data_IF_209835579251
#
_entry.id   IF_209835579251
#
_cell.length_a   1.000
_cell.length_b   1.000
_cell.length_c   1.000
_cell.angle_alpha   90.00
_cell.angle_beta   90.00
_cell.angle_gamma   90.00
#
_symmetry.space_group_name_H-M   'P 1'
#
loop_
_entity.id
_entity.type
_entity.pdbx_description
1 polymer ?
#
# COMPACT_ATOMS: atom_id res chain seq x y z
N UNK A 1 -6.17 -1.58 6.38
CA UNK A 1 -6.85 -2.76 6.30
C UNK A 1 -7.32 -3.70 7.75
N UNK A 2 -8.46 -4.65 7.24
CA UNK A 2 -9.34 -4.94 8.28
C UNK A 2 -8.81 -6.33 9.26
N UNK A 3 -8.80 -5.97 10.54
CA UNK A 3 -8.04 -6.43 11.50
C UNK A 3 -8.64 -7.58 12.27
N UNK A 4 -8.39 -8.66 12.53
CA UNK A 4 -9.09 -10.28 12.99
C UNK A 4 -9.89 -9.80 13.64
N UNK A 5 -10.04 -9.10 15.01
CA UNK A 5 -10.35 -8.68 15.94
C UNK A 5 -11.68 -7.94 15.24
N UNK A 6 -11.81 -7.04 14.02
CA UNK A 6 -12.58 -6.15 13.65
C UNK A 6 -13.67 -7.23 12.54
N UNK A 7 -12.93 -8.38 11.76
CA UNK A 7 -13.87 -9.30 11.34
C UNK A 7 -14.69 -10.35 12.15
N UNK A 8 -13.96 -10.43 13.58
CA UNK A 8 -14.85 -11.24 14.47
C UNK A 8 -16.18 -10.62 15.18
N UNK A 9 -16.31 -9.70 14.96
CA UNK A 9 -17.53 -8.63 15.22
C UNK A 9 -18.17 -8.57 14.14
N UNK A 10 -18.33 -8.44 12.82
CA UNK A 10 -18.93 -8.79 12.23
C UNK A 10 -19.59 -9.82 11.62
N UNK A 11 -21.23 -9.33 11.36
CA UNK A 11 -21.80 -10.33 10.76
C UNK A 11 -21.30 -10.79 9.67
N UNK A 12 -21.93 -12.37 8.74
CA UNK A 12 -21.69 -13.06 7.63
C UNK A 12 -22.15 -11.58 6.77
N UNK A 13 -23.70 -11.29 7.10
CA UNK A 13 -24.18 -10.44 5.91
C UNK A 13 -23.22 -9.20 5.78
N UNK A 14 -22.54 -8.84 7.25
CA UNK A 14 -21.93 -7.42 6.87
C UNK A 14 -20.79 -7.75 5.99
N UNK A 15 -19.87 -8.39 6.38
CA UNK A 15 -18.69 -9.23 5.78
C UNK A 15 -19.10 -9.52 4.19
N UNK A 16 -20.18 -9.67 3.97
CA UNK A 16 -20.61 -10.38 2.41
C UNK A 16 -20.83 -8.44 1.76
N UNK A 17 -21.32 -8.27 2.34
CA UNK A 17 -21.66 -6.56 1.48
C UNK A 17 -20.63 -5.47 1.84
N UNK A 18 -19.81 -5.17 3.01
CA UNK A 18 -18.47 -4.89 2.59
C UNK A 18 -17.41 -5.59 1.62
N UNK A 19 -17.38 -6.26 1.84
CA UNK A 19 -16.69 -7.37 0.89
C UNK A 19 -17.10 -8.72 -0.37
N UNK A 20 -18.21 -8.12 -1.47
CA UNK A 20 -18.48 -9.04 -1.78
C UNK A 20 -18.11 -10.24 -2.33
N UNK A 21 -16.80 -9.96 -2.63
CA UNK A 21 -16.38 -11.17 -3.63
C UNK A 21 -15.66 -12.20 -2.41
N UNK A 22 -15.69 -11.73 -0.64
CA UNK A 22 -15.82 -12.80 -0.16
C UNK A 22 -16.71 -14.08 -0.02
N UNK A 23 -17.86 -14.00 -0.81
CA UNK A 23 -19.04 -14.94 -1.27
C UNK A 23 -18.02 -16.25 -1.70
N UNK A 24 -16.81 -16.51 -2.71
CA UNK A 24 -16.50 -17.19 -3.57
C UNK A 24 -15.78 -17.91 -2.36
N UNK A 25 -14.80 -17.45 -1.49
CA UNK A 25 -14.37 -18.02 0.00
C UNK A 25 -14.75 -18.91 0.89
N UNK A 26 -16.56 -17.99 1.22
CA UNK A 26 -16.83 -19.07 1.65
C UNK A 26 -17.63 -20.21 1.41
N UNK A 27 -18.39 -20.33 -0.21
CA UNK A 27 -17.90 -21.78 -0.39
C UNK A 27 -17.23 -22.61 -0.79
N UNK A 28 -15.74 -21.69 -1.29
CA UNK A 28 -14.84 -22.94 -1.33
C UNK A 28 -14.42 -23.32 -0.17
N UNK A 29 -14.52 -22.65 0.94
CA UNK A 29 -14.61 -23.56 2.36
C UNK A 29 -15.81 -24.34 3.06
N UNK A 30 -16.85 -24.50 2.24
CA UNK A 30 -17.71 -25.26 1.85
C UNK A 30 -18.82 -24.58 3.85
N UNK A 31 -18.35 -23.17 4.12
CA UNK A 31 -18.70 -22.20 5.05
C UNK A 31 -20.62 -22.37 4.96
N UNK A 32 -21.31 -22.98 5.67
CA UNK A 32 -22.62 -22.56 5.55
C UNK A 32 -22.87 -21.08 5.98
N UNK A 33 -23.68 -20.92 4.74
CA UNK A 33 -24.29 -18.91 4.79
C UNK A 33 -25.46 -19.00 5.02
N UNK A 34 -26.41 -20.02 5.88
CA UNK A 34 -27.42 -19.81 6.25
C UNK A 34 -28.14 -19.01 7.05
N UNK A 35 -27.24 -19.03 7.96
CA UNK A 35 -27.42 -18.35 9.30
C UNK A 35 -26.43 -16.93 9.09
N UNK A 36 -26.72 -16.01 8.05
CA UNK A 36 -25.87 -14.31 7.92
C UNK A 36 -26.03 -13.43 8.85
N UNK A 37 -26.95 -13.65 9.28
CA UNK A 37 -27.06 -12.71 10.87
C UNK A 37 -26.27 -12.71 11.67
N UNK A 38 -25.17 -13.78 12.13
CA UNK A 38 -24.63 -14.03 13.19
C UNK A 38 -23.50 -13.78 12.57
N UNK A 39 -22.20 -14.01 13.10
CA UNK A 39 -21.04 -13.65 13.21
C UNK A 39 -20.81 -14.56 13.40
N UNK A 40 -19.12 -14.76 12.26
CA UNK A 40 -18.65 -16.28 12.13
C UNK A 40 -18.41 -17.14 13.80
N UNK A 41 -17.70 -16.63 14.32
CA UNK A 41 -17.85 -17.80 15.82
C UNK A 41 -19.21 -18.10 16.71
N UNK A 42 -20.01 -16.96 16.25
CA UNK A 42 -21.13 -17.79 16.72
C UNK A 42 -21.82 -18.64 15.49
N UNK A 43 -21.85 -18.86 14.39
CA UNK A 43 -22.35 -19.87 13.28
C UNK A 43 -21.22 -21.04 13.45
N UNK A 44 -20.00 -20.99 14.03
CA UNK A 44 -18.94 -21.89 14.27
C UNK A 44 -20.08 -22.79 15.57
N UNK A 45 -20.15 -22.24 16.60
CA UNK A 45 -21.41 -22.79 17.69
C UNK A 45 -21.81 -23.43 17.60
N UNK A 46 -22.91 -23.22 16.48
CA UNK A 46 -23.90 -23.93 15.90
C UNK A 46 -23.56 -24.90 14.58
N UNK A 47 -22.51 -25.11 14.14
CA UNK A 47 -22.25 -26.02 13.77
C UNK A 47 -22.46 -27.34 14.00
N UNK A 48 -23.41 -27.95 13.39
CA UNK A 48 -23.48 -29.21 13.52
C UNK A 48 -21.98 -30.16 13.34
N UNK A 49 -21.96 -31.64 13.44
CA UNK A 49 -20.63 -32.32 13.42
C UNK A 49 -20.40 -32.74 12.07
N UNK A 50 -21.39 -33.35 11.25
CA UNK A 50 -21.07 -33.03 9.63
C UNK A 50 -20.43 -31.56 9.09
N UNK A 51 -20.92 -30.45 9.54
CA UNK A 51 -20.42 -29.53 8.58
C UNK A 51 -19.25 -29.19 9.38
N UNK A 52 -18.69 -29.76 10.46
CA UNK A 52 -17.45 -29.40 11.24
C UNK A 52 -16.37 -30.11 10.55
N UNK A 53 -16.80 -31.84 9.96
CA UNK A 53 -16.10 -32.35 9.01
C UNK A 53 -15.55 -31.80 8.08
N UNK A 54 -16.68 -31.36 6.96
CA UNK A 54 -16.13 -30.54 5.70
C UNK A 54 -15.27 -29.38 6.30
N UNK A 55 -15.64 -28.84 7.21
CA UNK A 55 -14.68 -27.58 7.40
C UNK A 55 -13.17 -27.87 7.58
N UNK A 56 -12.84 -28.47 8.25
CA UNK A 56 -11.39 -29.39 8.99
C UNK A 56 -10.72 -27.90 9.72
N UNK A 57 -11.44 -26.81 9.74
CA UNK A 57 -10.30 -25.60 10.33
C UNK A 57 -11.46 -25.26 11.36
N UNK A 58 -10.75 -24.51 12.62
CA UNK A 58 -11.03 -24.36 13.88
C UNK A 58 -11.60 -22.45 13.31
N UNK A 59 -12.31 -22.15 13.93
CA UNK A 59 -12.79 -20.35 13.74
C UNK A 59 -11.84 -19.79 13.79
N UNK A 60 -11.05 -19.52 14.66
CA UNK A 60 -9.70 -19.06 14.50
C UNK A 60 -8.76 -18.79 13.32
N UNK A 61 -8.79 -20.01 12.79
CA UNK A 61 -8.03 -20.09 11.81
C UNK A 61 -8.55 -19.51 10.17
N UNK A 62 -10.22 -20.09 10.88
CA UNK A 62 -10.82 -19.45 9.17
C UNK A 62 -10.44 -17.58 9.36
N UNK A 63 -10.99 -17.25 10.41
CA UNK A 63 -10.71 -15.58 10.33
C UNK A 63 -9.51 -15.25 9.71
N UNK A 64 -8.38 -15.63 10.70
CA UNK A 64 -6.90 -15.93 9.34
C UNK A 64 -6.91 -15.41 7.90
N UNK A 65 -7.37 -16.72 7.89
CA UNK A 65 -7.35 -16.76 6.08
C UNK A 65 -7.94 -16.30 5.33
N UNK A 66 -9.51 -15.77 6.34
CA UNK A 66 -10.61 -14.50 5.31
C UNK A 66 -10.04 -13.29 5.42
N UNK A 67 -9.14 -13.31 6.23
CA UNK A 67 -8.50 -11.60 6.46
C UNK A 67 -7.46 -11.77 5.48
N UNK A 68 -6.48 -13.09 5.43
CA UNK A 68 -5.23 -12.58 4.16
C UNK A 68 -5.95 -12.65 2.33
N UNK A 69 -7.35 -13.39 2.62
CA UNK A 69 -7.72 -13.40 1.18
C UNK A 69 -8.45 -12.17 1.10
N UNK A 70 -9.28 -11.54 2.00
CA UNK A 70 -9.74 -10.03 2.08
C UNK A 70 -8.48 -8.73 1.39
N UNK A 71 -7.05 -9.33 1.70
CA UNK A 71 -6.27 -8.59 1.65
C UNK A 71 -5.89 -8.59 0.21
N UNK A 72 -5.45 -9.69 -0.13
CA UNK A 72 -5.39 -10.52 -1.36
C UNK A 72 -5.61 -10.03 -2.59
N UNK A 73 -7.35 -9.92 -2.20
CA UNK A 73 -8.13 -9.82 -3.39
C UNK A 73 -8.14 -7.65 -3.23
N UNK A 74 -7.85 -7.41 -2.21
CA UNK A 74 -7.89 -5.65 -2.17
C UNK A 74 -6.64 -4.90 -2.80
N UNK A 75 -5.85 -6.38 -2.77
CA UNK A 75 -4.11 -5.95 -3.56
C UNK A 75 -4.28 -5.94 -5.20
N UNK A 76 -5.08 -7.23 -5.02
CA UNK A 76 -5.58 -7.33 -6.56
C UNK A 76 -6.36 -6.53 -7.43
N UNK A 77 -7.29 -5.69 -7.24
CA UNK A 77 -8.47 -5.29 -7.40
C UNK A 77 -7.82 -3.87 -7.45
N UNK A 78 -6.44 -3.40 -7.04
CA UNK A 78 -6.48 -1.94 -6.99
C UNK A 78 -6.94 -1.40 -5.84
N UNK A 79 -7.49 -1.82 -4.55
CA UNK A 79 -8.39 -1.25 -3.52
C UNK A 79 -7.16 -1.11 -2.10
N UNK A 80 -6.14 -1.63 -2.19
CA UNK A 80 -4.95 -1.11 -1.87
C UNK A 80 -4.67 0.25 -1.51
N UNK A 81 -5.08 1.32 -0.42
CA UNK A 81 -4.36 1.90 -0.14
C UNK A 81 -2.82 2.55 -0.22
N UNK A 82 -2.11 1.42 -0.79
CA UNK A 82 -0.47 1.12 -1.14
C UNK A 82 -0.30 1.87 -2.71
N UNK A 83 -1.07 2.07 -3.13
CA UNK A 83 -0.84 2.74 -4.86
C UNK A 83 -0.56 4.01 -4.56
N UNK A 84 0.15 4.80 -5.38
CA UNK A 84 1.03 6.21 -5.48
C UNK A 84 0.03 6.59 -6.44
N UNK A 85 -0.94 7.18 -5.77
CA UNK A 85 -2.34 7.98 -7.08
C UNK A 85 -1.52 9.72 -7.31
N UNK A 86 -0.53 10.09 -6.31
CA UNK A 86 -0.49 11.59 -6.45
C UNK A 86 0.94 11.73 -5.28
N UNK A 87 2.35 12.24 -6.19
CA UNK A 87 3.38 12.64 -4.72
C UNK A 87 3.03 14.46 -5.39
N UNK A 88 3.13 15.16 -3.74
CA UNK A 88 3.45 16.22 -3.70
C UNK A 88 4.05 16.40 -2.95
N UNK A 89 5.48 17.57 -3.72
CA UNK A 89 6.06 18.15 -3.24
C UNK A 89 5.96 20.02 -2.19
N UNK A 90 6.05 19.71 -1.15
CA UNK A 90 5.77 20.92 -0.35
C UNK A 90 7.73 21.73 -0.62
N UNK A 91 7.70 23.03 -0.44
CA UNK A 91 8.83 23.67 -0.57
C UNK A 91 9.49 23.95 0.80
N UNK A 92 11.11 23.40 0.91
CA UNK A 92 11.78 23.51 1.56
C UNK A 92 12.88 25.39 1.65
N UNK A 93 14.39 25.05 1.60
CA UNK A 93 15.49 25.63 1.39
C UNK A 93 15.97 25.19 0.62
N UNK A 94 16.77 26.25 -0.17
CA UNK A 94 17.93 26.19 -1.41
C UNK A 94 19.13 26.09 -0.61
N UNK A 95 20.40 25.85 -1.58
CA UNK A 95 21.69 25.79 -0.75
C UNK A 95 21.87 27.07 -0.33
N UNK A 96 21.44 28.24 0.09
CA UNK A 96 22.00 29.22 0.48
C UNK A 96 20.90 29.65 1.52
N UNK A 97 19.88 28.40 1.84
CA UNK A 97 19.10 28.90 3.14
C UNK A 97 17.95 30.02 2.72
N UNK A 98 17.40 29.96 1.04
CA UNK A 98 16.46 30.75 1.03
C UNK A 98 14.97 29.82 0.70
N UNK A 99 14.17 29.86 1.42
CA UNK A 99 12.82 29.37 0.89
C UNK A 99 12.77 29.35 -0.58
N UNK A 100 12.19 27.98 -1.09
CA UNK A 100 12.06 28.00 -2.36
C UNK A 100 10.45 28.38 -2.72
N UNK A 101 10.75 28.82 -4.10
CA UNK A 101 9.49 29.99 -4.97
C UNK A 101 8.57 29.39 -5.39
N UNK A 102 8.11 28.21 -4.96
CA UNK A 102 6.92 27.40 -5.15
C UNK A 102 6.09 27.08 -4.10
N UNK A 103 4.57 27.20 -4.34
CA UNK A 103 3.94 26.20 -3.21
C UNK A 103 3.61 25.21 -3.29
N UNK A 104 3.37 24.29 -3.73
CA UNK A 104 3.83 22.50 -4.55
C UNK A 104 3.44 22.69 -5.43
N UNK A 105 4.81 20.92 -5.63
CA UNK A 105 4.33 20.63 -7.23
C UNK A 105 3.69 19.29 -6.91
N UNK A 106 2.36 18.81 -7.44
CA UNK A 106 2.03 18.06 -7.60
C UNK A 106 1.89 17.25 -8.85
N UNK A 107 2.37 15.93 -8.61
CA UNK A 107 2.36 14.68 -9.78
C UNK A 107 1.62 13.62 -9.64
N UNK A 108 0.51 13.41 -11.01
CA UNK A 108 -0.30 12.50 -10.69
C UNK A 108 -0.10 11.25 -11.42
N UNK A 109 -0.29 10.07 -10.73
CA UNK A 109 0.06 8.57 -11.63
C UNK A 109 -0.41 8.97 -13.31
N UNK A 110 0.64 8.61 -14.07
CA UNK A 110 0.29 8.19 -15.51
C UNK A 110 1.12 9.68 -16.00
N UNK A 111 1.12 11.01 -14.95
CA UNK A 111 1.43 12.17 -15.65
C UNK A 111 3.63 11.93 -15.78
N UNK A 112 3.66 12.20 -17.35
CA UNK A 112 5.26 12.53 -17.45
C UNK A 112 5.64 14.10 -17.08
N UNK A 113 6.57 14.34 -15.98
CA UNK A 113 7.08 15.51 -15.78
C UNK A 113 8.48 15.44 -16.18
N UNK A 114 8.90 16.71 -16.54
CA UNK A 114 10.63 16.87 -16.89
C UNK A 114 11.23 18.18 -15.89
N UNK A 115 12.30 17.88 -15.20
CA UNK A 115 12.36 19.14 -14.66
C UNK A 115 13.85 19.71 -15.01
N UNK A 116 14.03 20.74 -15.48
CA UNK A 116 14.78 20.97 -16.37
C UNK A 116 16.07 22.08 -15.13
N UNK A 117 16.93 22.97 -15.49
CA UNK A 117 17.91 23.62 -14.88
C UNK A 117 19.09 23.40 -15.06
N UNK A 118 19.81 24.60 -14.70
CA UNK A 118 21.57 24.82 -14.49
C UNK A 118 22.52 23.60 -13.93
N UNK A 119 23.22 23.37 -14.47
CA UNK A 119 24.27 22.14 -13.29
C UNK A 119 24.17 23.30 -12.20
N UNK A 120 24.18 22.34 -11.08
CA UNK A 120 23.98 22.92 -9.58
C UNK A 120 22.80 23.53 -9.17
N UNK A 121 21.80 23.58 -9.98
CA UNK A 121 20.21 23.86 -9.48
C UNK A 121 19.93 22.96 -8.44
N UNK A 122 20.14 21.53 -8.03
CA UNK A 122 20.03 20.84 -6.66
C UNK A 122 18.78 19.57 -7.84
N UNK A 123 18.51 19.68 -8.85
CA UNK A 123 18.26 18.28 -9.24
C UNK A 123 18.07 17.18 -8.95
N UNK A 124 19.30 16.89 -8.77
CA UNK A 124 19.85 15.31 -8.31
C UNK A 124 19.36 15.24 -6.72
N UNK A 125 19.56 16.93 -6.12
CA UNK A 125 18.72 16.46 -4.69
C UNK A 125 17.31 16.71 -4.49
N UNK A 126 16.44 17.27 -5.63
CA UNK A 126 15.49 17.56 -5.49
C UNK A 126 14.71 15.55 -5.60
N UNK A 127 15.42 15.08 -6.24
CA UNK A 127 14.91 13.44 -6.85
C UNK A 127 15.62 12.73 -6.03
N UNK A 128 16.94 12.72 -4.53
CA UNK A 128 16.85 12.26 -3.50
C UNK A 128 15.88 12.60 -2.39
N UNK A 129 15.34 13.90 -2.71
CA UNK A 129 14.29 14.14 -1.03
C UNK A 129 12.83 13.14 -1.57
N UNK A 130 12.99 13.56 -2.45
CA UNK A 130 11.84 11.97 -3.66
C UNK A 130 11.91 10.86 -3.22
N UNK A 131 13.42 10.39 -3.43
CA UNK A 131 13.56 8.89 -3.12
C UNK A 131 13.24 8.32 -1.68
N UNK A 132 13.54 9.51 -0.89
CA UNK A 132 13.23 8.99 0.55
C UNK A 132 12.38 9.26 0.93
N UNK A 133 11.20 9.43 0.66
CA UNK A 133 9.93 10.84 1.06
C UNK A 133 9.97 11.74 2.16
N UNK A 134 10.97 12.50 1.99
CA UNK A 134 11.35 13.14 2.80
C UNK A 134 10.08 14.08 3.70
N UNK A 135 10.50 14.56 4.75
CA UNK A 135 9.56 15.08 5.73
C UNK A 135 9.88 15.80 6.76
N UNK A 136 10.52 17.44 6.29
CA UNK A 136 11.76 18.32 6.63
C UNK A 136 12.90 17.92 7.52
N UNK A 137 12.96 16.23 6.89
CA UNK A 137 13.91 15.36 8.04
C UNK A 137 15.67 15.79 7.29
N UNK A 138 15.51 16.18 5.89
CA UNK A 138 16.82 16.37 5.08
C UNK A 138 17.35 17.56 5.36
N UNK A 139 18.51 17.85 5.03
CA UNK A 139 19.10 19.30 4.55
C UNK A 139 18.08 20.21 3.75
N UNK A 140 17.44 19.90 3.06
CA UNK A 140 16.72 21.07 1.86
C UNK A 140 15.17 21.26 3.22
N UNK A 141 14.62 20.50 3.73
CA UNK A 141 13.33 21.12 4.32
C UNK A 141 12.61 20.35 4.05
N UNK A 142 12.43 19.55 2.87
CA UNK A 142 11.41 19.63 2.12
C UNK A 142 10.49 18.61 2.43
N UNK A 143 9.08 18.47 2.03
CA UNK A 143 8.09 17.72 2.48
C UNK A 143 7.61 16.81 1.22
N UNK A 144 7.63 15.31 1.14
CA UNK A 144 6.93 14.46 0.37
C UNK A 144 5.92 13.72 0.63
N UNK A 145 4.88 14.26 0.18
CA UNK A 145 3.52 13.36 0.37
C UNK A 145 3.34 12.83 -0.78
N UNK A 146 2.50 11.42 -0.18
CA UNK A 146 2.40 10.79 -1.14
C UNK A 146 0.84 10.42 -0.60
N UNK A 147 -0.23 10.64 -1.98
CA UNK A 147 -1.72 10.44 -1.73
C UNK A 147 -2.25 11.93 -0.94
N UNK A 148 -1.26 12.38 -0.50
CA UNK A 148 -1.61 13.85 0.20
C UNK A 148 -1.34 13.91 2.01
N UNK A 149 -0.91 12.31 1.94
CA UNK A 149 -0.63 12.08 3.21
C UNK A 149 1.14 12.23 3.22
N UNK A 150 1.75 12.40 4.71
CA UNK A 150 2.98 12.04 4.72
C UNK A 150 3.51 10.55 4.78
N UNK A 151 4.68 10.32 4.19
CA UNK A 151 5.07 9.11 3.47
C UNK A 151 5.29 8.41 4.66
N UNK A 152 4.49 7.66 5.38
CA UNK A 152 4.74 6.31 6.08
C UNK A 152 6.42 6.12 6.00
N UNK A 153 6.79 5.32 6.93
CA UNK A 153 8.20 4.43 6.83
C UNK A 153 8.22 3.69 5.84
N UNK A 154 7.03 2.72 5.81
CA UNK A 154 6.84 1.66 4.61
C UNK A 154 7.51 2.06 3.23
N UNK A 155 7.19 3.48 2.92
CA UNK A 155 7.71 3.77 1.89
C UNK A 155 9.50 3.97 1.54
N UNK A 156 9.92 4.26 2.97
CA UNK A 156 11.54 4.23 3.38
C UNK A 156 12.41 2.92 3.30
N UNK A 157 11.36 1.96 3.47
CA UNK A 157 11.99 0.78 3.64
C UNK A 157 11.76 -0.58 2.95
N UNK A 158 11.05 -0.77 1.83
CA UNK A 158 10.63 -1.69 1.53
C UNK A 158 11.38 -1.93 0.32
N UNK A 159 12.37 -2.75 0.24
CA UNK A 159 13.34 -3.19 -1.09
C UNK A 159 12.38 -3.41 -2.48
N UNK A 160 10.88 -4.07 -1.94
CA UNK A 160 10.26 -3.99 -3.21
C UNK A 160 9.48 -3.12 -3.66
N UNK A 161 8.75 -1.77 -2.86
CA UNK A 161 8.38 -0.63 -3.05
C UNK A 161 9.33 0.18 -3.41
N UNK A 162 10.00 0.61 -4.13
CA UNK A 162 10.84 2.17 -4.86
C UNK A 162 9.93 3.11 -5.66
N UNK A 163 9.81 4.15 -4.71
CA UNK A 163 8.84 5.22 -5.20
C UNK A 163 9.78 5.67 -6.84
N UNK A 164 10.80 5.69 -6.85
CA UNK A 164 11.22 5.89 -8.18
C UNK A 164 12.44 5.03 -7.91
N UNK A 165 12.27 4.19 -9.76
CA UNK A 165 13.14 3.97 -10.60
C UNK A 165 14.08 4.80 -11.23
N UNK A 166 15.59 4.93 -11.58
CA UNK A 166 15.80 6.10 -11.75
C UNK A 166 17.13 5.10 -13.32
N UNK A 167 16.91 5.60 -14.13
CA UNK A 167 17.37 4.81 -15.79
C UNK A 167 18.72 6.08 -15.31
N UNK A 168 20.03 5.32 -15.60
CA UNK A 168 21.12 5.98 -16.01
C UNK A 168 21.93 5.76 -16.94
N UNK A 169 22.43 6.00 -17.70
CA UNK A 169 23.09 5.40 -18.82
C UNK A 169 24.45 4.93 -18.19
N UNK A 170 24.53 3.72 -17.85
CA UNK A 170 26.08 3.17 -17.99
C UNK A 170 26.14 2.81 -18.90
N UNK A 171 27.12 3.18 -19.42
CA UNK A 171 27.72 2.36 -20.54
C UNK A 171 28.82 1.80 -20.14
N UNK A 172 28.82 0.48 -19.49
CA UNK A 172 30.35 -0.05 -18.93
C UNK A 172 31.03 -0.54 -20.15
N UNK A 173 31.82 0.06 -20.62
CA UNK A 173 33.17 -0.56 -21.38
C UNK A 173 33.90 -1.41 -21.15
N UNK A 174 33.81 -2.91 -20.92
CA UNK A 174 34.76 -3.59 -20.69
C UNK A 174 35.56 -3.47 -21.92
N UNK A 175 37.02 -3.24 -21.50
CA UNK A 175 37.95 -3.32 -22.27
C UNK A 175 38.85 -4.74 -21.86
N UNK A 176 38.88 -5.74 -22.40
CA UNK A 176 39.48 -7.20 -22.38
C UNK A 176 40.61 -6.80 -22.56
N UNK A 177 41.83 -6.94 -21.18
CA UNK A 177 43.17 -6.57 -21.18
C UNK A 177 43.52 -8.04 -22.14
N UNK A 178 44.41 -8.02 -23.37
CA UNK A 178 45.61 -9.02 -23.81
C UNK A 178 45.87 -10.14 -23.11
#
# INVERSE_FOLDING_TARGET
>A
MINKKELARLSIKEILETYPFTESFFREQQFPMDQQELTIEERYRQLSIEEKEDLVIAAEDFLEQLKLFIRDMQEFLGLSKDEVESLTLLPGRDKNGKKENYAEIIIKKGEIVSIVGPTGSGKSRLLADIEWAADADTPTGRTVLINNEKGDKKWRLSGTRKLVAQLSPKYELCYGSH
#
